data_IF_473633488259
#
_entry.id   IF_473633488259
#
_cell.length_a   1.000
_cell.length_b   1.000
_cell.length_c   1.000
_cell.angle_alpha   90.00
_cell.angle_beta   90.00
_cell.angle_gamma   90.00
#
_symmetry.space_group_name_H-M   'P 1'
#
loop_
_entity.id
_entity.type
_entity.pdbx_description
1 polymer ?
#
# COMPACT_ATOMS: atom_id res chain seq x y z
N UNK A 1 -30.37 16.85 0.17
CA UNK A 1 -28.97 17.04 0.58
C UNK A 1 -28.63 16.85 -0.87
N UNK A 2 -27.69 17.50 -1.78
CA UNK A 2 -26.99 17.43 -2.66
C UNK A 2 -26.23 15.90 -2.92
N UNK A 3 -26.31 15.12 -3.71
CA UNK A 3 -25.48 13.50 -3.82
C UNK A 3 -23.82 13.87 -4.01
N UNK A 4 -23.18 13.09 -3.10
CA UNK A 4 -21.86 13.15 -2.68
C UNK A 4 -20.92 13.50 -4.08
N UNK A 5 -21.31 12.79 -5.23
CA UNK A 5 -20.71 12.49 -6.30
C UNK A 5 -21.16 13.74 -7.07
N UNK A 6 -21.62 14.31 -7.17
CA UNK A 6 -22.18 15.97 -7.61
C UNK A 6 -21.38 16.77 -7.20
N UNK A 7 -20.90 16.93 -5.62
CA UNK A 7 -20.43 17.57 -5.08
C UNK A 7 -18.88 17.90 -5.45
N UNK A 8 -18.09 18.93 -5.86
CA UNK A 8 -16.79 19.42 -6.01
C UNK A 8 -15.92 20.02 -4.62
N UNK A 9 -15.30 19.24 -4.38
CA UNK A 9 -14.49 20.00 -2.86
C UNK A 9 -12.86 20.61 -3.53
N UNK A 10 -12.88 21.73 -3.95
CA UNK A 10 -12.09 22.63 -4.25
C UNK A 10 -10.71 22.70 -3.36
N UNK A 11 -11.16 22.27 -2.72
CA UNK A 11 -9.86 22.26 -1.12
C UNK A 11 -9.27 21.14 -0.41
N UNK A 12 -10.10 19.36 -1.21
CA UNK A 12 -10.03 18.29 -0.52
C UNK A 12 -8.56 18.28 -0.29
N UNK A 13 -7.69 18.01 0.54
CA UNK A 13 -6.10 17.54 0.68
C UNK A 13 -6.06 16.23 0.83
N UNK A 14 -7.07 15.36 1.83
CA UNK A 14 -6.61 14.13 2.72
C UNK A 14 -8.67 13.40 2.02
N UNK A 15 -8.01 12.11 1.13
CA UNK A 15 -9.49 11.61 1.06
C UNK A 15 -9.21 9.84 2.00
N UNK A 16 -9.54 9.87 3.17
CA UNK A 16 -9.96 8.43 3.68
C UNK A 16 -10.80 7.61 3.56
N UNK A 17 -11.21 6.13 2.99
CA UNK A 17 -12.39 5.50 2.10
C UNK A 17 -11.71 4.38 2.67
N UNK A 18 -12.66 3.86 3.91
CA UNK A 18 -13.04 2.32 3.85
C UNK A 18 -14.21 2.20 3.82
N UNK A 19 -14.26 0.89 3.42
CA UNK A 19 -15.34 -0.21 3.55
C UNK A 19 -15.11 -1.19 4.05
N UNK A 20 -13.46 -1.24 4.81
CA UNK A 20 -13.08 -2.92 5.24
C UNK A 20 -13.96 -3.01 6.49
N UNK A 21 -14.92 -3.82 6.73
CA UNK A 21 -14.96 -4.15 8.75
C UNK A 21 -14.10 -4.87 8.83
N UNK A 22 -13.06 -3.94 9.64
CA UNK A 22 -12.10 -4.81 10.63
C UNK A 22 -13.03 -5.72 11.67
N UNK A 23 -13.04 -6.94 11.48
CA UNK A 23 -13.33 -7.78 12.30
C UNK A 23 -11.79 -7.62 13.33
N UNK A 24 -12.26 -7.05 14.57
CA UNK A 24 -11.73 -6.98 15.65
C UNK A 24 -11.84 -8.48 16.45
N UNK A 25 -10.98 -9.09 16.09
CA UNK A 25 -10.97 -10.57 16.56
C UNK A 25 -10.82 -10.55 18.42
N UNK A 26 -11.47 -9.65 19.19
CA UNK A 26 -11.23 -8.86 20.57
C UNK A 26 -12.93 -9.01 20.87
N UNK A 27 -13.56 -9.62 19.84
CA UNK A 27 -15.60 -9.91 19.89
C UNK A 27 -15.82 -11.38 18.94
N UNK A 28 -15.80 -12.35 20.01
CA UNK A 28 -15.51 -14.12 19.77
C UNK A 28 -16.27 -14.22 18.66
N UNK A 29 -15.70 -15.08 17.70
CA UNK A 29 -16.75 -16.14 16.69
C UNK A 29 -18.22 -16.08 16.46
N UNK A 30 -18.68 -14.76 15.78
CA UNK A 30 -19.68 -14.98 14.88
C UNK A 30 -19.32 -14.39 13.08
N UNK A 31 -18.79 -16.06 12.61
CA UNK A 31 -19.07 -15.06 10.95
C UNK A 31 -20.44 -14.86 10.08
N UNK A 32 -20.67 -13.25 10.45
CA UNK A 32 -21.55 -13.03 9.82
C UNK A 32 -21.48 -13.33 8.45
N UNK A 33 -22.51 -14.39 8.09
CA UNK A 33 -23.12 -14.87 6.34
C UNK A 33 -24.13 -13.82 6.29
N UNK A 34 -23.55 -12.49 5.98
CA UNK A 34 -24.44 -11.55 5.39
C UNK A 34 -24.72 -11.51 3.70
N UNK A 35 -25.82 -12.94 2.74
CA UNK A 35 -25.59 -12.41 1.91
C UNK A 35 -26.45 -11.51 1.59
N UNK A 36 -26.40 -10.54 1.20
CA UNK A 36 -26.73 -9.45 0.63
C UNK A 36 -27.77 -10.15 -1.11
N UNK A 37 -28.84 -10.64 -0.91
CA UNK A 37 -29.10 -11.21 -1.61
C UNK A 37 -30.43 -10.24 -1.87
N UNK A 38 -30.07 -8.96 -2.82
CA UNK A 38 -30.87 -7.84 -3.36
C UNK A 38 -31.22 -8.25 -4.84
N UNK A 39 -32.64 -9.04 -4.87
CA UNK A 39 -33.42 -9.04 -6.16
C UNK A 39 -33.79 -8.09 -7.09
N UNK A 40 -33.27 -7.22 -6.39
CA UNK A 40 -33.67 -6.00 -7.34
C UNK A 40 -32.68 -5.22 -8.56
N UNK A 41 -33.29 -5.60 -9.94
CA UNK A 41 -32.68 -5.06 -11.04
C UNK A 41 -33.06 -3.34 -10.91
N UNK A 42 -32.58 -2.86 -9.93
CA UNK A 42 -32.42 -1.76 -9.95
C UNK A 42 -30.44 -1.32 -9.55
N UNK A 43 -29.88 -1.20 -10.58
CA UNK A 43 -28.38 -1.12 -10.36
C UNK A 43 -27.98 -0.26 -9.01
N UNK A 44 -27.18 -1.09 -8.12
CA UNK A 44 -27.27 -0.16 -6.56
C UNK A 44 -26.52 1.03 -7.01
N UNK A 45 -26.56 1.77 -6.93
CA UNK A 45 -25.92 3.25 -6.76
C UNK A 45 -24.24 2.89 -5.94
N UNK A 46 -23.45 2.22 -6.61
CA UNK A 46 -22.41 1.46 -5.71
C UNK A 46 -21.37 2.91 -5.22
N UNK A 47 -21.13 2.98 -4.17
CA UNK A 47 -20.28 4.19 -4.02
C UNK A 47 -19.23 4.07 -4.60
N UNK A 48 -18.52 3.34 -4.89
CA UNK A 48 -17.07 3.61 -6.14
C UNK A 48 -17.48 4.67 -7.22
N UNK A 49 -18.70 5.11 -7.67
CA UNK A 49 -18.93 5.99 -8.88
C UNK A 49 -18.86 7.40 -8.44
N UNK A 50 -19.15 7.37 -6.95
CA UNK A 50 -19.04 8.56 -5.72
C UNK A 50 -17.99 8.75 -5.83
N UNK A 51 -16.99 7.91 -5.18
CA UNK A 51 -15.49 8.21 -4.85
C UNK A 51 -14.59 8.23 -6.02
N UNK A 52 -14.95 8.06 -7.18
CA UNK A 52 -14.25 8.40 -8.35
C UNK A 52 -14.29 9.94 -8.84
N UNK A 53 -15.62 10.14 -8.25
CA UNK A 53 -15.75 11.25 -9.30
C UNK A 53 -15.05 12.34 -8.35
N UNK A 54 -15.22 12.02 -6.57
CA UNK A 54 -14.75 12.96 -5.64
C UNK A 54 -13.32 13.18 -5.97
N UNK A 55 -12.65 11.98 -6.41
CA UNK A 55 -11.32 11.31 -6.88
C UNK A 55 -10.65 12.25 -8.12
N UNK A 56 -11.69 12.42 -9.36
CA UNK A 56 -11.63 13.28 -10.37
C UNK A 56 -11.76 14.98 -10.17
N UNK A 57 -13.03 15.09 -9.14
CA UNK A 57 -13.14 16.69 -9.07
C UNK A 57 -12.32 17.01 -8.30
N UNK A 58 -11.58 16.65 -7.29
CA UNK A 58 -10.20 16.94 -6.26
C UNK A 58 -9.31 17.67 -7.47
N UNK A 59 -9.15 17.35 -8.65
CA UNK A 59 -7.72 18.23 -9.89
C UNK A 59 -6.65 18.40 -8.94
N UNK A 60 -6.12 17.50 -8.52
CA UNK A 60 -4.90 17.61 -8.00
C UNK A 60 -4.36 18.59 -6.93
N UNK A 61 -5.70 18.30 -6.25
CA UNK A 61 -5.19 19.11 -4.82
C UNK A 61 -5.41 17.65 -3.81
N UNK A 62 -6.01 16.78 -3.82
CA UNK A 62 -5.72 15.68 -3.26
C UNK A 62 -3.81 15.78 -2.87
N UNK A 63 -3.52 15.13 -1.48
CA UNK A 63 -2.14 15.33 -1.01
C UNK A 63 -1.91 13.75 -0.16
N UNK A 64 -2.59 13.39 0.65
CA UNK A 64 -3.19 12.36 1.25
C UNK A 64 -4.23 11.85 0.72
N UNK A 65 -4.01 10.34 0.36
CA UNK A 65 -4.89 9.43 -0.07
C UNK A 65 -4.75 7.84 0.96
N UNK A 66 -5.66 7.65 1.67
CA UNK A 66 -5.51 6.19 2.22
C UNK A 66 -6.95 5.34 1.88
N UNK A 67 -6.59 4.08 1.12
CA UNK A 67 -7.48 3.31 1.11
C UNK A 67 -7.71 2.17 1.71
N UNK A 68 -7.87 1.94 2.32
CA UNK A 68 -8.77 0.78 3.97
C UNK A 68 -10.34 0.34 3.23
N UNK A 69 -9.68 -0.48 2.29
CA UNK A 69 -11.08 -0.78 1.53
C UNK A 69 -10.48 -2.56 0.37
N UNK A 70 -11.82 -2.77 -0.06
CA UNK A 70 -11.71 -3.96 -0.54
C UNK A 70 -11.58 -3.84 -2.09
N UNK A 71 -10.40 -3.43 -2.60
CA UNK A 71 -10.39 -3.11 -3.60
C UNK A 71 -10.76 -3.91 -5.43
N UNK A 72 -10.85 -5.25 -5.00
CA UNK A 72 -11.54 -5.78 -5.94
C UNK A 72 -13.20 -5.48 -6.40
N UNK A 73 -13.64 -4.43 -5.65
CA UNK A 73 -14.83 -4.11 -5.50
C UNK A 73 -14.77 -2.26 -6.46
N UNK A 74 -13.74 -2.31 -6.06
CA UNK A 74 -13.42 -1.06 -6.59
C UNK A 74 -12.34 -0.55 -7.69
N UNK A 75 -12.37 -1.46 -9.13
CA UNK A 75 -11.49 -1.48 -9.97
C UNK A 75 -11.32 -0.26 -10.63
N UNK A 76 -9.55 0.04 -10.83
CA UNK A 76 -8.82 1.24 -11.62
C UNK A 76 -8.82 2.20 -10.56
N UNK A 77 -9.39 2.65 -9.23
CA UNK A 77 -9.26 3.20 -8.33
C UNK A 77 -7.49 3.61 -8.27
N UNK A 78 -6.88 2.88 -8.03
CA UNK A 78 -5.92 3.11 -8.12
C UNK A 78 -4.95 4.50 -9.23
N UNK A 79 -5.58 3.61 -10.62
CA UNK A 79 -4.86 4.26 -11.69
C UNK A 79 -5.65 5.50 -11.65
N UNK A 80 -6.74 5.84 -11.43
CA UNK A 80 -7.52 7.24 -10.96
C UNK A 80 -6.99 7.76 -10.17
N UNK A 81 -6.46 7.32 -9.31
CA UNK A 81 -5.67 8.34 -8.51
C UNK A 81 -4.39 8.78 -9.12
N UNK A 82 -3.73 7.83 -10.09
CA UNK A 82 -2.24 8.27 -10.60
C UNK A 82 -3.04 9.33 -11.44
N UNK A 83 -3.71 8.95 -12.52
CA UNK A 83 -3.98 9.99 -13.38
C UNK A 83 -4.96 11.23 -12.60
N UNK A 84 -5.32 11.31 -12.04
CA UNK A 84 -6.05 12.82 -11.05
C UNK A 84 -5.09 13.47 -10.13
N UNK A 85 -4.57 12.81 -9.61
CA UNK A 85 -4.17 12.92 -8.21
C UNK A 85 -2.55 12.42 -7.86
N UNK A 86 -1.60 13.73 -9.23
CA UNK A 86 -0.26 13.19 -9.66
C UNK A 86 0.61 14.59 -8.73
N UNK A 87 -0.35 14.82 -7.28
CA UNK A 87 0.50 15.78 -6.15
C UNK A 87 0.49 14.86 -5.21
N UNK A 88 0.07 13.67 -5.22
CA UNK A 88 -0.40 12.84 -3.93
C UNK A 88 1.26 12.64 -3.14
N UNK A 89 1.50 12.79 -1.78
CA UNK A 89 2.64 13.11 -1.03
C UNK A 89 2.47 11.63 -0.21
N UNK A 90 0.82 11.59 0.38
CA UNK A 90 1.15 10.25 0.95
C UNK A 90 0.16 9.68 0.47
N UNK A 91 0.67 7.85 0.33
CA UNK A 91 -0.56 7.38 -0.09
C UNK A 91 -0.64 6.07 0.44
N UNK A 92 -1.47 5.26 1.05
CA UNK A 92 -2.13 4.09 1.54
C UNK A 92 -3.16 3.52 1.04
N UNK A 93 -2.59 2.03 0.49
CA UNK A 93 -3.53 1.15 0.39
C UNK A 93 -3.46 -0.23 0.49
N UNK A 94 -4.24 -1.58 0.50
CA UNK A 94 -4.45 -2.53 0.47
C UNK A 94 -4.49 -3.46 -1.08
N UNK A 95 -3.04 -3.68 -1.34
CA UNK A 95 -2.62 -4.97 -2.37
C UNK A 95 -3.01 -6.48 -2.10
N UNK A 96 -3.90 -6.78 -2.96
CA UNK A 96 -4.00 -8.20 -2.77
C UNK A 96 -3.46 -8.77 -4.55
N UNK A 97 -4.00 -8.39 -5.59
CA UNK A 97 -3.30 -9.04 -6.74
C UNK A 97 -2.34 -8.25 -7.52
N UNK A 98 -2.18 -9.08 -8.55
CA UNK A 98 -0.95 -8.71 -9.79
C UNK A 98 -1.84 -6.68 -10.95
N UNK A 99 -3.28 -7.31 -10.60
CA UNK A 99 -3.90 -6.22 -11.36
C UNK A 99 -3.94 -4.82 -10.37
N UNK A 100 -4.12 -4.80 -8.83
CA UNK A 100 -3.75 -3.84 -7.71
C UNK A 100 -2.12 -3.07 -7.89
N UNK A 101 -1.10 -3.94 -8.41
CA UNK A 101 0.09 -4.52 -8.42
C UNK A 101 0.88 -3.44 -9.63
N UNK A 102 -0.27 -3.66 -10.15
CA UNK A 102 0.06 -2.95 -11.33
C UNK A 102 -0.43 -1.66 -11.75
N UNK A 103 -1.06 -0.93 -11.44
CA UNK A 103 -1.86 0.04 -10.97
C UNK A 103 -0.89 0.58 -9.78
N UNK A 104 -0.53 0.13 -8.93
CA UNK A 104 0.55 0.73 -8.09
C UNK A 104 1.83 1.29 -8.78
N UNK A 105 2.29 0.29 -9.40
CA UNK A 105 3.72 0.68 -10.39
C UNK A 105 2.90 1.58 -11.11
N UNK A 106 2.00 2.21 -11.89
CA UNK A 106 1.69 3.58 -12.61
C UNK A 106 1.30 4.50 -11.49
N UNK A 107 0.97 4.25 -10.10
CA UNK A 107 0.72 5.43 -9.34
C UNK A 107 2.26 6.08 -9.06
N UNK A 108 3.43 5.22 -9.02
CA UNK A 108 4.73 5.75 -8.44
C UNK A 108 5.23 6.66 -10.05
N UNK A 109 4.88 5.99 -10.82
CA UNK A 109 5.37 6.42 -11.94
C UNK A 109 4.76 8.39 -12.00
N UNK A 110 2.90 8.13 -11.88
CA UNK A 110 2.65 9.89 -11.96
C UNK A 110 2.53 10.38 -10.29
N UNK A 111 3.06 10.01 -9.43
CA UNK A 111 2.68 10.83 -8.35
C UNK A 111 4.34 10.95 -7.85
N UNK A 112 5.22 12.07 -8.38
CA UNK A 112 6.54 12.11 -8.07
C UNK A 112 6.76 12.93 -7.15
N UNK A 113 5.30 13.23 -6.43
CA UNK A 113 5.58 14.69 -5.20
C UNK A 113 5.93 13.47 -4.11
N UNK A 114 5.26 11.99 -4.24
CA UNK A 114 5.34 11.32 -2.85
C UNK A 114 6.79 11.22 -1.76
N UNK A 115 6.62 11.32 -0.83
CA UNK A 115 7.07 11.29 0.61
C UNK A 115 6.64 10.18 1.36
N UNK A 116 5.75 9.45 1.33
CA UNK A 116 5.30 8.36 2.10
C UNK A 116 4.68 7.44 1.33
N UNK A 117 5.15 6.04 1.40
CA UNK A 117 4.17 5.01 0.70
C UNK A 117 4.12 3.66 1.96
N UNK A 118 2.64 3.41 2.31
CA UNK A 118 1.99 2.39 2.81
C UNK A 118 1.25 1.32 2.03
N UNK A 119 1.73 0.14 2.09
CA UNK A 119 1.23 -0.71 1.72
C UNK A 119 0.41 -1.55 2.35
N UNK A 120 -0.37 -2.36 2.28
CA UNK A 120 -1.18 -3.37 3.18
C UNK A 120 -1.39 -4.29 2.46
N UNK A 121 -1.72 -5.76 3.07
CA UNK A 121 -1.85 -7.04 2.25
C UNK A 121 -3.09 -7.66 3.39
N UNK A 122 -3.89 -8.34 2.59
CA UNK A 122 -4.65 -9.37 3.88
C UNK A 122 -3.94 -11.13 3.87
N UNK A 123 -3.35 -10.91 5.42
CA UNK A 123 -2.64 -11.98 5.78
C UNK A 123 -3.69 -13.69 6.05
N UNK A 124 -3.06 -14.74 4.91
CA UNK A 124 -3.56 -15.56 4.75
C UNK A 124 -4.93 -16.00 4.44
N UNK A 125 -5.38 -14.79 3.52
CA UNK A 125 -6.46 -15.13 2.64
C UNK A 125 -6.26 -15.88 1.60
N UNK A 126 -6.64 -16.98 1.17
CA UNK A 126 -6.71 -17.64 -0.30
C UNK A 126 -7.03 -17.39 -1.59
N UNK A 127 -7.54 -15.97 -1.02
CA UNK A 127 -8.48 -15.06 -2.43
C UNK A 127 -7.32 -13.81 -2.68
N UNK A 128 -6.08 -13.83 -1.92
CA UNK A 128 -5.21 -12.91 -1.93
C UNK A 128 -3.87 -13.63 -3.34
N UNK A 129 -3.52 -13.45 -3.99
CA UNK A 129 -3.01 -13.80 -5.19
C UNK A 129 -1.18 -13.67 -5.08
N UNK A 130 -0.97 -12.31 -4.31
CA UNK A 130 -0.10 -11.65 -3.68
C UNK A 130 0.40 -11.45 -2.42
N UNK A 131 1.93 -11.57 -2.36
CA UNK A 131 2.04 -11.37 -1.06
C UNK A 131 3.29 -12.29 -0.04
N UNK A 132 3.09 -13.19 -0.71
CA UNK A 132 4.30 -14.54 -0.63
C UNK A 132 5.62 -14.01 -1.14
N UNK A 133 6.62 -14.60 -0.38
CA UNK A 133 8.19 -14.22 -1.01
C UNK A 133 8.24 -13.70 -2.62
N UNK A 134 7.72 -15.11 -3.50
CA UNK A 134 7.88 -15.50 -4.61
C UNK A 134 7.33 -14.73 -5.61
N UNK A 135 6.04 -14.33 -5.11
CA UNK A 135 5.27 -12.98 -5.76
C UNK A 135 5.47 -12.12 -5.43
N UNK A 136 6.09 -11.61 -4.47
CA UNK A 136 6.53 -10.10 -3.84
C UNK A 136 8.12 -9.63 -4.30
N UNK A 137 8.84 -10.85 -4.66
CA UNK A 137 10.14 -10.79 -5.07
C UNK A 137 10.12 -10.20 -6.56
N UNK A 138 9.14 -10.86 -7.15
CA UNK A 138 9.23 -10.44 -9.20
C UNK A 138 8.69 -8.67 -8.59
N UNK A 139 8.13 -8.50 -7.84
CA UNK A 139 7.50 -7.06 -8.56
C UNK A 139 8.36 -5.74 -7.91
N UNK A 140 9.37 -6.58 -6.39
CA UNK A 140 10.39 -5.48 -6.07
C UNK A 140 11.92 -5.07 -6.64
N UNK A 141 12.23 -5.36 -7.32
CA UNK A 141 13.22 -4.92 -8.37
C UNK A 141 12.64 -3.49 -9.53
N UNK A 142 11.38 -3.65 -9.98
CA UNK A 142 10.59 -2.78 -10.22
C UNK A 142 9.79 -1.67 -9.37
N UNK A 143 9.54 -2.18 -8.31
CA UNK A 143 8.88 -0.93 -7.27
C UNK A 143 9.86 0.18 -6.95
N UNK A 144 11.36 -0.92 -6.12
CA UNK A 144 12.85 -0.28 -6.12
C UNK A 144 13.04 1.14 -7.51
N UNK A 145 13.18 0.51 -8.69
CA UNK A 145 12.92 1.64 -9.59
C UNK A 145 12.11 2.59 -9.73
N UNK A 146 10.74 2.53 -9.37
CA UNK A 146 10.14 3.23 -9.77
C UNK A 146 9.54 4.51 -8.78
N UNK A 147 10.24 4.51 -7.21
CA UNK A 147 10.40 5.38 -5.79
C UNK A 147 10.79 6.39 -6.40
N UNK A 148 9.60 7.60 -6.22
CA UNK A 148 9.92 8.54 -6.45
C UNK A 148 11.16 9.09 -5.04
N UNK A 149 12.15 10.21 -6.10
CA UNK A 149 13.29 10.84 -5.04
C UNK A 149 12.82 11.36 -4.12
N UNK A 150 11.51 11.58 -3.82
CA UNK A 150 10.81 12.75 -2.62
C UNK A 150 10.61 11.87 -1.49
N UNK A 151 10.52 10.19 -1.88
CA UNK A 151 9.83 9.23 -1.16
C UNK A 151 10.77 8.81 0.39
N UNK A 152 10.56 9.23 1.45
CA UNK A 152 11.09 8.91 2.67
C UNK A 152 10.88 7.87 3.73
N UNK A 153 9.42 7.79 3.27
CA UNK A 153 9.13 7.01 4.23
C UNK A 153 8.31 5.50 3.39
N UNK A 154 8.66 4.36 3.16
CA UNK A 154 8.24 3.39 2.72
C UNK A 154 7.64 1.70 3.80
N UNK A 155 6.37 2.00 4.09
CA UNK A 155 5.95 0.45 4.99
C UNK A 155 5.25 -0.57 3.83
N UNK A 156 5.27 -1.59 4.48
CA UNK A 156 4.95 -2.51 4.16
C UNK A 156 4.36 -3.81 5.12
N UNK A 157 3.43 -3.42 5.05
CA UNK A 157 2.48 -4.98 6.34
C UNK A 157 1.65 -5.64 5.86
N UNK A 158 2.08 -7.21 6.16
CA UNK A 158 1.11 -8.15 4.89
C UNK A 158 1.72 -8.52 3.93
N UNK A 159 3.20 -8.44 3.17
CA UNK A 159 3.90 -8.80 2.36
C UNK A 159 5.08 -8.99 2.88
N UNK A 160 5.49 -10.33 2.39
CA UNK A 160 6.78 -10.64 2.94
C UNK A 160 7.53 -10.74 1.63
N UNK A 161 9.20 -10.64 1.74
CA UNK A 161 9.94 -10.61 0.20
C UNK A 161 11.16 -11.89 1.23
N UNK A 162 11.95 -11.82 0.15
CA UNK A 162 13.13 -12.88 0.67
C UNK A 162 14.28 -11.88 0.68
N UNK A 163 15.31 -12.26 1.49
CA UNK A 163 16.61 -11.62 1.76
C UNK A 163 17.17 -10.88 -0.02
N UNK A 164 17.16 -12.38 -0.65
CA UNK A 164 17.54 -11.66 -1.75
C UNK A 164 16.44 -10.93 -2.73
N UNK A 165 15.40 -10.53 -2.55
CA UNK A 165 14.06 -9.88 -2.84
C UNK A 165 14.06 -8.81 -2.77
N UNK A 166 15.10 -8.15 -1.34
CA UNK A 166 14.95 -6.69 -0.73
C UNK A 166 16.58 -6.35 -1.04
N UNK A 167 17.56 -7.65 -1.01
CA UNK A 167 18.62 -7.02 -2.29
C UNK A 167 18.38 -6.63 -3.17
N UNK A 168 17.82 -7.07 -4.25
CA UNK A 168 17.25 -6.94 -5.41
C UNK A 168 16.08 -5.36 -5.88
N UNK A 169 15.37 -5.46 -4.76
CA UNK A 169 14.93 -3.90 -4.86
C UNK A 169 15.80 -2.86 -4.19
N UNK A 170 16.56 -2.89 -3.61
CA UNK A 170 17.66 -1.70 -2.70
C UNK A 170 18.65 -1.66 -3.90
N UNK A 171 18.87 -2.78 -4.81
CA UNK A 171 20.04 -2.62 -5.94
C UNK A 171 19.14 -1.35 -6.39
N UNK A 172 17.91 -1.79 -6.95
CA UNK A 172 17.51 -0.45 -8.20
C UNK A 172 17.08 0.22 -7.55
N UNK A 173 16.63 0.82 -6.12
CA UNK A 173 16.40 1.90 -5.39
C UNK A 173 17.22 3.15 -5.17
N UNK A 174 17.24 4.00 -5.76
CA UNK A 174 18.03 5.20 -6.40
C UNK A 174 16.96 6.48 -5.38
N UNK A 175 16.77 6.48 -4.64
CA UNK A 175 15.74 7.02 -3.42
C UNK A 175 16.70 7.04 -1.92
N UNK A 176 16.91 8.13 -1.30
CA UNK A 176 17.66 7.80 0.44
C UNK A 176 16.38 7.90 1.72
N UNK A 177 15.40 6.59 1.39
CA UNK A 177 14.65 6.33 2.13
C UNK A 177 15.36 6.47 3.57
N UNK A 178 14.33 6.79 4.70
CA UNK A 178 14.72 7.79 5.92
C UNK A 178 14.28 6.02 6.46
N UNK A 179 13.15 5.68 6.05
CA UNK A 179 12.36 5.06 7.06
C UNK A 179 12.00 3.86 6.40
N UNK A 180 12.21 2.39 6.59
CA UNK A 180 11.65 0.93 5.61
C UNK A 180 11.10 0.12 6.87
N UNK A 181 10.05 -0.49 6.57
CA UNK A 181 9.76 -1.50 7.04
C UNK A 181 8.62 -2.95 5.95
N UNK A 182 8.75 -3.59 6.48
CA UNK A 182 8.62 -4.73 5.77
C UNK A 182 8.62 -6.11 6.62
N UNK A 183 7.47 -7.28 6.66
CA UNK A 183 7.28 -8.42 7.28
C UNK A 183 8.65 -9.54 6.49
N UNK A 184 9.47 -10.20 7.67
CA UNK A 184 10.75 -11.16 7.84
C UNK A 184 9.73 -11.90 7.21
N UNK A 185 9.99 -12.99 6.35
CA UNK A 185 9.87 -13.98 5.95
C UNK A 185 10.47 -15.16 6.38
N UNK A 186 11.84 -15.27 7.24
CA UNK A 186 12.70 -15.84 7.63
C UNK A 186 13.12 -14.88 8.90
N UNK A 187 14.50 -15.27 9.53
CA UNK A 187 15.29 -14.35 10.61
C UNK A 187 14.97 -13.06 9.94
N UNK A 188 15.11 -12.11 10.95
CA UNK A 188 15.51 -10.45 10.81
C UNK A 188 16.65 -10.31 10.61
N UNK A 189 17.52 -11.43 11.15
CA UNK A 189 19.19 -10.72 10.69
C UNK A 189 19.45 -11.50 9.50
N UNK A 190 19.10 -12.25 8.77
CA UNK A 190 19.49 -12.46 7.45
C UNK A 190 19.08 -10.71 6.49
N UNK A 191 17.93 -10.06 7.02
CA UNK A 191 17.89 -8.99 6.58
C UNK A 191 18.55 -7.60 6.80
N UNK A 192 19.17 -7.38 7.86
CA UNK A 192 19.84 -6.82 9.05
C UNK A 192 21.36 -7.02 7.82
N UNK A 193 21.93 -8.40 7.74
CA UNK A 193 22.90 -8.52 7.08
C UNK A 193 23.04 -7.85 5.35
N UNK A 194 21.57 -7.63 4.62
CA UNK A 194 21.42 -7.35 3.40
C UNK A 194 21.73 -5.33 3.57
N UNK A 195 20.59 -4.84 4.46
CA UNK A 195 20.59 -3.65 4.96
C UNK A 195 21.54 -2.83 5.04
N UNK A 196 22.63 -3.62 5.99
CA UNK A 196 23.93 -3.07 6.21
C UNK A 196 25.04 -3.03 5.32
N UNK A 197 24.87 -4.10 4.70
CA UNK A 197 25.86 -3.98 3.26
C UNK A 197 25.15 -2.87 2.18
N UNK A 198 24.08 -2.63 1.96
CA UNK A 198 23.39 -1.50 1.26
C UNK A 198 24.12 -0.50 1.71
N UNK A 199 23.74 0.18 3.03
CA UNK A 199 23.82 1.31 3.39
C UNK A 199 25.19 1.58 3.26
N UNK A 200 26.14 0.43 3.41
CA UNK A 200 27.62 1.13 3.42
C UNK A 200 27.90 1.23 1.88
N UNK A 201 27.58 0.49 0.58
CA UNK A 201 27.43 0.71 -0.45
C UNK A 201 27.04 2.24 -0.70
N UNK A 202 25.88 2.77 -0.56
CA UNK A 202 25.38 3.81 -0.26
C UNK A 202 26.03 5.13 0.36
N UNK A 203 27.36 4.63 1.02
CA UNK A 203 28.19 5.42 1.88
C UNK A 203 27.09 6.38 3.46
N UNK A 204 25.88 5.34 3.41
CA UNK A 204 25.13 5.33 4.30
C UNK A 204 25.03 4.49 5.76
N UNK A 205 24.31 5.18 7.19
CA UNK A 205 24.35 4.02 8.10
C UNK A 205 22.86 3.73 8.63
N UNK A 206 23.04 2.34 9.32
CA UNK A 206 21.75 2.39 10.12
C UNK A 206 21.74 2.87 11.30
N UNK A 207 20.67 3.57 11.30
CA UNK A 207 20.72 4.09 12.99
C UNK A 207 19.98 3.73 13.71
N UNK A 208 19.27 2.79 13.70
CA UNK A 208 18.26 1.91 14.67
C UNK A 208 17.67 1.05 13.73
N UNK A 209 16.99 -0.09 14.41
CA UNK A 209 16.16 -0.97 13.94
C UNK A 209 15.54 -1.53 14.94
N UNK A 210 13.95 -2.15 14.77
CA UNK A 210 13.45 -2.56 15.55
C UNK A 210 12.72 -3.47 15.30
N UNK A 211 12.35 -4.64 16.13
CA UNK A 211 11.08 -5.97 15.71
C UNK A 211 9.74 -5.24 16.41
N UNK A 212 8.88 -5.48 14.99
CA UNK A 212 7.29 -5.50 15.94
C UNK A 212 7.05 -7.19 15.98
N UNK A 213 6.79 -7.43 16.59
CA UNK A 213 6.37 -9.23 16.45
C UNK A 213 4.63 -8.54 16.50
N UNK A 214 3.88 -9.19 15.16
CA UNK A 214 2.60 -9.19 15.03
C UNK A 214 2.39 -11.28 14.65
N UNK A 215 1.08 -11.20 15.67
CA UNK A 215 0.84 -12.34 15.80
C UNK A 215 1.39 -13.50 15.86
N UNK A 216 2.33 -13.85 16.72
CA UNK A 216 3.07 -14.76 17.55
C UNK A 216 4.16 -15.35 16.47
N UNK A 217 3.87 -15.77 14.97
CA UNK A 217 4.70 -15.94 13.97
C UNK A 217 5.84 -15.02 13.03
N UNK A 218 5.19 -13.46 12.90
CA UNK A 218 5.86 -13.24 11.97
C UNK A 218 6.74 -11.72 13.05
N UNK A 219 7.54 -10.97 12.03
CA UNK A 219 8.42 -10.55 12.72
C UNK A 219 8.49 -8.93 11.56
N UNK A 220 7.91 -7.82 11.93
CA UNK A 220 7.99 -6.94 11.29
C UNK A 220 9.24 -6.46 11.25
N UNK A 221 10.14 -5.77 10.42
CA UNK A 221 11.50 -5.47 11.06
C UNK A 221 11.12 -4.19 10.31
N UNK A 222 11.66 -3.34 10.92
CA UNK A 222 11.83 -1.48 10.79
C UNK A 222 13.05 -0.89 11.16
N UNK A 223 13.58 -0.49 9.65
CA UNK A 223 15.27 0.30 9.75
C UNK A 223 14.63 1.53 9.78
N UNK A 224 15.93 2.08 10.21
CA UNK A 224 15.67 3.83 10.31
C UNK A 224 17.44 4.66 9.69
N UNK A 225 17.61 5.07 8.33
CA UNK A 225 18.79 4.95 8.00
C UNK A 225 19.15 6.75 8.74
N UNK A 226 20.03 7.01 8.43
CA UNK A 226 21.14 8.64 8.38
C UNK A 226 20.62 9.42 7.08
#
# INVERSE_FOLDING_TARGET
>A
MKPLGNTIFPKLHTLYFSNYRVIDDDLGDHPYQGIIQNNDQNIPDHPYLALITIIKNSNATLRNVRLNMDLVNYPNIISICATYCPNITYYKARIQNHSEMNQLLQLLKSCTQLEQLEITAEKWDSSVSIGLPWEIDLFFPEIGKLLPKTLKYFDIDGWSCTPLGLSNFLKNCNVDIKRMSWMCYISSADYLDVIEKYAKLKGRKVNGHREKKEWGLNLTLIVDFD
#
